data_IF_037851704934
#
_entry.id   IF_037851704934
#
_cell.length_a   1.000
_cell.length_b   1.000
_cell.length_c   1.000
_cell.angle_alpha   90.00
_cell.angle_beta   90.00
_cell.angle_gamma   90.00
#
_symmetry.space_group_name_H-M   'P 1'
#
loop_
_entity.id
_entity.type
_entity.pdbx_description
1 polymer ?
#
# COMPACT_ATOMS: atom_id res chain seq x y z
N UNK A 1 -24.21 -18.68 -61.59
CA UNK A 1 -24.67 -19.74 -60.43
C UNK A 1 -23.43 -20.04 -59.61
N UNK A 2 -22.50 -19.33 -59.14
CA UNK A 2 -21.36 -19.22 -58.43
C UNK A 2 -21.35 -18.37 -56.87
N UNK A 3 -21.41 -18.51 -55.63
CA UNK A 3 -21.36 -18.16 -54.45
C UNK A 3 -23.01 -17.40 -53.55
N UNK A 4 -23.47 -18.50 -53.13
CA UNK A 4 -24.07 -19.14 -51.99
C UNK A 4 -23.51 -19.92 -51.25
N UNK A 5 -22.59 -21.03 -51.70
CA UNK A 5 -22.29 -22.27 -50.68
C UNK A 5 -20.94 -21.91 -50.15
N UNK A 6 -20.59 -20.82 -51.03
CA UNK A 6 -19.01 -20.48 -50.05
C UNK A 6 -19.38 -19.42 -49.15
N UNK A 7 -20.02 -18.79 -48.94
CA UNK A 7 -20.11 -17.97 -47.91
C UNK A 7 -21.00 -18.25 -46.65
N UNK A 8 -22.06 -19.11 -46.69
CA UNK A 8 -22.05 -19.92 -45.23
C UNK A 8 -20.75 -20.52 -44.19
N UNK A 9 -20.07 -21.48 -44.94
CA UNK A 9 -18.81 -21.72 -44.18
C UNK A 9 -18.06 -20.83 -43.74
N UNK A 10 -18.04 -19.61 -44.50
CA UNK A 10 -17.14 -18.27 -44.11
C UNK A 10 -17.96 -17.44 -42.95
N UNK A 11 -19.04 -17.31 -42.96
CA UNK A 11 -19.87 -17.05 -41.74
C UNK A 11 -20.01 -17.54 -40.60
N UNK A 12 -19.80 -18.75 -40.39
CA UNK A 12 -19.81 -19.72 -39.54
C UNK A 12 -17.95 -19.67 -38.88
N UNK A 13 -17.31 -19.72 -39.69
CA UNK A 13 -15.88 -19.82 -39.41
C UNK A 13 -15.49 -18.18 -38.79
N UNK A 14 -16.39 -16.88 -39.03
CA UNK A 14 -16.14 -16.10 -38.73
C UNK A 14 -16.69 -16.05 -37.25
N UNK A 15 -17.95 -15.99 -36.93
CA UNK A 15 -18.93 -16.30 -35.59
C UNK A 15 -17.82 -16.96 -34.91
N UNK A 16 -17.59 -18.05 -34.86
CA UNK A 16 -16.74 -19.13 -33.85
C UNK A 16 -15.73 -18.17 -34.05
N UNK A 17 -14.98 -17.30 -34.24
CA UNK A 17 -13.35 -16.81 -34.09
C UNK A 17 -14.02 -15.45 -33.60
N UNK A 18 -15.04 -14.59 -33.33
CA UNK A 18 -15.61 -13.81 -32.63
C UNK A 18 -16.07 -14.31 -31.28
N UNK A 19 -16.66 -15.34 -31.20
CA UNK A 19 -16.58 -16.08 -29.09
C UNK A 19 -15.44 -16.40 -29.78
N UNK A 20 -14.49 -17.23 -30.12
CA UNK A 20 -12.91 -17.11 -29.35
C UNK A 20 -12.38 -15.88 -28.84
N UNK A 21 -12.39 -15.04 -29.72
CA UNK A 21 -11.73 -13.63 -29.34
C UNK A 21 -12.58 -13.00 -27.95
N UNK A 22 -13.75 -12.97 -28.02
CA UNK A 22 -14.55 -12.58 -26.42
C UNK A 22 -14.35 -12.91 -25.79
N UNK A 23 -14.33 -14.82 -25.47
CA UNK A 23 -13.69 -15.26 -24.02
C UNK A 23 -12.01 -14.46 -24.50
N UNK A 24 -11.41 -14.55 -24.91
CA UNK A 24 -9.91 -14.50 -24.78
C UNK A 24 -10.05 -12.75 -24.26
N UNK A 25 -10.88 -12.18 -24.62
CA UNK A 25 -10.90 -10.52 -23.95
C UNK A 25 -11.60 -10.29 -22.51
N UNK A 26 -12.57 -11.41 -22.53
CA UNK A 26 -13.09 -11.68 -20.85
C UNK A 26 -11.62 -12.27 -20.31
N UNK A 27 -10.76 -13.05 -20.92
CA UNK A 27 -10.14 -13.53 -20.07
C UNK A 27 -8.69 -12.97 -19.36
N UNK A 28 -8.48 -12.01 -21.02
CA UNK A 28 -7.33 -11.06 -20.26
C UNK A 28 -7.60 -9.73 -19.78
N UNK A 29 -9.02 -9.29 -19.47
CA UNK A 29 -9.74 -7.88 -19.11
C UNK A 29 -9.61 -8.63 -17.23
N UNK A 30 -9.44 -9.95 -16.88
CA UNK A 30 -9.66 -10.20 -15.93
C UNK A 30 -8.50 -10.24 -14.83
N UNK A 31 -7.20 -11.15 -16.22
CA UNK A 31 -5.87 -10.60 -16.04
C UNK A 31 -5.70 -9.42 -15.32
N UNK A 32 -5.39 -8.28 -16.20
CA UNK A 32 -5.58 -7.31 -15.86
C UNK A 32 -6.17 -6.69 -14.77
N UNK A 33 -7.39 -6.94 -14.97
CA UNK A 33 -8.05 -6.43 -13.26
C UNK A 33 -7.58 -6.53 -12.56
N UNK A 34 -6.99 -8.06 -12.20
CA UNK A 34 -6.33 -9.20 -10.91
C UNK A 34 -5.04 -8.31 -10.61
N UNK A 35 -4.10 -7.66 -11.84
CA UNK A 35 -2.85 -7.01 -11.24
C UNK A 35 -2.93 -5.54 -11.24
N UNK A 36 -4.23 -4.23 -11.50
CA UNK A 36 -4.44 -3.24 -10.99
C UNK A 36 -4.99 -3.33 -9.65
N UNK A 37 -5.53 -4.23 -9.40
CA UNK A 37 -6.30 -4.66 -7.65
C UNK A 37 -4.84 -4.86 -6.67
N UNK A 38 -4.23 -5.55 -7.25
CA UNK A 38 -2.85 -6.03 -6.50
C UNK A 38 -1.98 -4.56 -6.12
N UNK A 39 -1.63 -4.02 -7.66
CA UNK A 39 -1.12 -2.57 -7.79
C UNK A 39 -1.61 -1.90 -6.40
N UNK A 40 -3.30 -1.72 -6.51
CA UNK A 40 -3.78 -0.42 -5.70
C UNK A 40 -3.47 -1.44 -3.84
N UNK A 41 -3.86 -2.07 -4.11
CA UNK A 41 -3.08 -3.55 -2.40
C UNK A 41 -1.63 -2.65 -2.01
N UNK A 42 -1.07 -2.67 -3.04
CA UNK A 42 0.78 -2.88 -2.28
C UNK A 42 0.83 -0.94 -2.04
N UNK A 43 0.38 -0.71 -3.02
CA UNK A 43 0.29 1.19 -2.80
C UNK A 43 -0.48 1.67 -1.75
N UNK A 44 -1.56 0.90 -1.34
CA UNK A 44 -2.09 1.27 -0.01
C UNK A 44 -1.18 0.90 1.54
N UNK A 45 -0.95 -0.17 1.30
CA UNK A 45 -0.12 -1.33 2.66
C UNK A 45 1.00 -0.55 2.67
N UNK A 46 1.90 -0.42 1.45
CA UNK A 46 3.20 0.59 1.42
C UNK A 46 2.96 2.14 2.18
N UNK A 47 1.76 2.54 1.90
CA UNK A 47 1.57 3.89 2.93
C UNK A 47 1.05 3.84 4.06
N UNK A 48 0.56 2.64 4.84
CA UNK A 48 -0.34 2.89 5.64
C UNK A 48 -1.31 2.75 5.77
N UNK A 49 -2.48 2.88 4.64
CA UNK A 49 -3.75 3.38 4.28
C UNK A 49 -5.30 2.19 4.03
N UNK A 50 -6.22 2.10 4.57
CA UNK A 50 -7.00 1.14 4.06
C UNK A 50 -6.86 0.69 2.90
N UNK A 51 -6.60 -0.68 2.77
CA UNK A 51 -7.05 -1.77 2.13
C UNK A 51 -8.31 -1.22 1.36
N UNK A 52 -9.05 -1.50 0.40
CA UNK A 52 -10.17 -1.30 -0.24
C UNK A 52 -10.60 -2.97 0.24
N UNK A 53 -11.95 -3.16 0.25
CA UNK A 53 -12.58 -4.61 -0.25
C UNK A 53 -12.66 -4.73 -1.26
N UNK A 54 -12.46 -6.02 -1.36
CA UNK A 54 -11.95 -6.76 -2.78
C UNK A 54 -13.20 -7.69 -3.00
N UNK A 55 -14.05 -6.91 -3.74
CA UNK A 55 -15.14 -7.21 -4.48
C UNK A 55 -15.05 -8.46 -5.98
N UNK A 56 -13.60 -8.75 -5.86
CA UNK A 56 -13.39 -9.55 -7.28
C UNK A 56 -14.33 -10.50 -7.81
N UNK A 57 -14.64 -11.56 -6.69
CA UNK A 57 -15.79 -12.55 -7.18
C UNK A 57 -16.90 -11.84 -7.94
N UNK A 58 -17.55 -11.07 -7.54
CA UNK A 58 -18.57 -10.47 -8.27
C UNK A 58 -18.04 -9.64 -9.77
N UNK A 59 -17.12 -8.77 -9.84
CA UNK A 59 -16.31 -8.70 -11.14
C UNK A 59 -16.40 -9.51 -11.61
N UNK A 60 -15.46 -10.70 -11.27
CA UNK A 60 -15.20 -11.93 -12.19
C UNK A 60 -16.32 -12.59 -13.17
N UNK A 61 -17.49 -12.39 -12.30
CA UNK A 61 -18.78 -13.26 -12.92
C UNK A 61 -19.18 -12.28 -13.76
N UNK A 62 -19.79 -10.80 -13.49
CA UNK A 62 -19.97 -9.65 -14.52
C UNK A 62 -19.23 -9.17 -15.50
N UNK A 63 -17.61 -10.14 -15.61
CA UNK A 63 -17.43 -9.80 -16.91
C UNK A 63 -17.40 -10.91 -17.49
N UNK A 64 -17.99 -12.10 -17.10
CA UNK A 64 -18.13 -13.90 -18.19
C UNK A 64 -19.61 -13.43 -18.75
N UNK A 65 -20.39 -12.65 -17.67
CA UNK A 65 -21.65 -11.93 -18.28
C UNK A 65 -21.81 -11.30 -19.17
N UNK A 66 -21.02 -10.94 -19.36
CA UNK A 66 -20.70 -9.67 -20.71
C UNK A 66 -21.39 -8.29 -20.30
N UNK A 67 -21.63 -8.27 -18.97
CA UNK A 67 -22.49 -7.36 -18.52
C UNK A 67 -21.91 -5.66 -18.34
N UNK A 68 -20.62 -6.01 -18.14
CA UNK A 68 -19.67 -4.78 -17.72
C UNK A 68 -18.80 -4.60 -18.99
N UNK A 69 -18.77 -3.17 -19.38
CA UNK A 69 -17.81 -2.81 -20.20
C UNK A 69 -16.47 -3.03 -19.69
N UNK A 70 -15.53 -4.08 -20.48
CA UNK A 70 -14.36 -4.21 -20.29
C UNK A 70 -13.57 -2.75 -20.12
N UNK A 71 -13.54 -1.87 -20.83
CA UNK A 71 -12.40 -0.72 -20.83
C UNK A 71 -13.22 0.53 -19.67
N UNK A 72 -14.25 0.34 -19.43
CA UNK A 72 -14.71 1.43 -18.40
C UNK A 72 -14.53 0.42 -17.12
N UNK A 73 -14.51 -0.79 -16.85
CA UNK A 73 -14.01 -1.46 -15.73
C UNK A 73 -12.44 -0.94 -15.06
N UNK A 74 -11.55 -1.13 -16.19
CA UNK A 74 -10.08 -1.12 -16.44
C UNK A 74 -9.90 0.10 -15.87
N UNK A 75 -10.68 1.54 -16.71
CA UNK A 75 -10.48 2.92 -16.39
C UNK A 75 -10.69 3.11 -15.23
N UNK A 76 -11.62 2.65 -14.03
CA UNK A 76 -12.17 2.93 -13.54
C UNK A 76 -10.88 2.37 -12.29
N UNK A 77 -10.09 1.45 -12.63
CA UNK A 77 -9.47 0.37 -11.79
C UNK A 77 -8.22 1.29 -12.04
N UNK A 78 -8.03 2.59 -12.69
CA UNK A 78 -6.75 3.32 -13.38
C UNK A 78 -7.11 4.42 -12.70
N UNK A 79 -8.09 4.73 -12.64
CA UNK A 79 -8.28 6.05 -11.31
C UNK A 79 -8.45 6.26 -10.10
N UNK A 80 -8.85 4.72 -9.25
CA UNK A 80 -8.43 4.27 -8.51
C UNK A 80 -7.08 4.63 -7.98
N UNK A 81 -6.07 3.89 -8.66
CA UNK A 81 -4.72 3.66 -8.58
C UNK A 81 -4.27 4.75 -8.61
N UNK A 82 -4.79 6.22 -9.40
CA UNK A 82 -4.24 7.47 -9.59
C UNK A 82 -4.38 7.78 -8.17
N UNK A 83 -5.69 8.10 -7.60
CA UNK A 83 -6.15 8.47 -6.31
C UNK A 83 -5.25 8.05 -5.25
N UNK A 84 -5.05 6.76 -5.30
CA UNK A 84 -4.32 6.21 -4.17
C UNK A 84 -2.79 6.81 -3.85
N UNK A 85 -2.09 6.66 -5.42
CA UNK A 85 -1.14 7.23 -5.58
C UNK A 85 -1.11 8.21 -5.25
N UNK A 86 -2.02 9.11 -5.63
CA UNK A 86 -1.74 11.05 -4.91
C UNK A 86 -1.63 10.99 -3.55
N UNK A 87 -2.72 10.59 -2.79
CA UNK A 87 -2.71 10.31 -1.66
C UNK A 87 -1.79 9.69 -0.84
N UNK A 88 -1.18 8.61 -1.18
CA UNK A 88 -0.11 7.68 -0.78
C UNK A 88 1.26 9.46 -0.53
N UNK A 89 1.17 9.59 -1.77
CA UNK A 89 2.77 10.78 -2.00
C UNK A 89 2.57 11.80 -1.20
N UNK A 90 1.13 12.33 -0.78
CA UNK A 90 0.94 13.42 0.16
C UNK A 90 1.28 12.66 1.65
N UNK A 91 1.29 11.51 1.97
CA UNK A 91 1.18 10.82 3.18
C UNK A 91 2.93 10.93 3.41
N UNK A 92 3.46 10.55 2.43
CA UNK A 92 4.87 9.71 2.18
C UNK A 92 5.83 11.32 3.48
N UNK A 93 5.86 12.18 3.18
CA UNK A 93 6.44 13.14 4.62
C UNK A 93 6.56 12.90 6.17
N UNK A 94 4.70 12.20 6.02
CA UNK A 94 4.47 11.92 7.63
C UNK A 94 5.12 10.37 7.88
N UNK A 95 5.31 10.06 7.10
CA UNK A 95 5.12 8.60 7.31
C UNK A 95 6.88 8.09 7.17
N UNK A 96 7.30 8.49 6.63
CA UNK A 96 9.23 8.79 6.69
C UNK A 96 9.67 9.08 8.01
N UNK A 97 8.69 10.11 8.64
CA UNK A 97 8.93 10.38 10.02
C UNK A 97 8.71 9.57 11.13
N UNK A 98 7.25 9.12 11.33
CA UNK A 98 6.93 7.83 11.37
C UNK A 98 7.60 6.56 11.35
N UNK A 99 8.67 6.34 10.61
CA UNK A 99 9.35 5.53 10.83
C UNK A 99 10.70 5.78 11.68
N UNK A 100 11.08 6.84 11.54
CA UNK A 100 12.25 7.60 11.87
C UNK A 100 12.10 7.43 13.57
N UNK A 101 10.88 8.21 13.88
CA UNK A 101 10.76 7.88 15.64
C UNK A 101 10.23 6.04 15.66
N UNK A 102 9.73 5.64 15.04
CA UNK A 102 9.66 3.98 15.86
C UNK A 102 11.14 3.47 15.76
N UNK A 103 12.18 3.95 14.53
CA UNK A 103 13.35 3.59 15.29
C UNK A 103 14.55 3.97 16.24
N UNK A 104 14.28 5.71 16.32
CA UNK A 104 14.13 5.95 17.85
C UNK A 104 13.75 5.34 19.32
N UNK A 105 12.64 5.14 19.44
CA UNK A 105 11.95 4.32 20.21
C UNK A 105 12.22 2.76 20.26
N UNK A 106 12.50 2.20 19.26
CA UNK A 106 13.21 0.80 19.05
C UNK A 106 14.88 0.84 19.79
N UNK A 107 15.54 2.15 19.71
CA UNK A 107 16.46 2.55 20.08
C UNK A 107 16.53 2.96 21.71
N UNK A 108 15.79 2.98 22.17
CA UNK A 108 15.31 3.92 23.55
C UNK A 108 14.97 2.33 24.21
N UNK A 109 13.95 1.97 23.86
CA UNK A 109 13.87 0.51 24.11
C UNK A 109 15.14 -0.79 25.22
N UNK A 110 16.32 -0.60 23.51
CA UNK A 110 16.94 -1.29 23.96
C UNK A 110 18.25 -0.56 24.65
N UNK A 111 18.24 0.84 24.52
CA UNK A 111 19.06 1.68 25.60
C UNK A 111 18.63 1.43 27.05
N UNK A 112 17.18 1.45 27.50
CA UNK A 112 16.62 0.80 28.61
C UNK A 112 17.22 -0.51 29.50
N UNK A 113 17.09 -1.24 28.51
CA UNK A 113 17.84 -2.80 28.68
C UNK A 113 18.99 -3.17 29.01
N UNK A 114 20.03 -2.05 27.99
CA UNK A 114 21.12 -2.16 28.29
C UNK A 114 21.36 -1.29 29.37
N UNK A 115 21.17 -0.31 29.60
CA UNK A 115 21.34 0.15 31.06
C UNK A 115 21.01 -0.59 32.43
N UNK A 116 20.24 -1.55 32.39
CA UNK A 116 19.46 -2.11 33.55
C UNK A 116 20.53 -3.40 33.41
N UNK A 117 21.46 -3.61 32.42
CA UNK A 117 22.19 -4.95 32.73
C UNK A 117 23.47 -4.75 33.53
N UNK A 118 23.37 -5.16 34.91
CA UNK A 118 24.88 -5.35 35.86
C UNK A 118 26.06 -5.99 35.04
N UNK A 119 25.75 -6.49 33.84
CA UNK A 119 27.49 -7.00 32.92
C UNK A 119 27.65 -6.10 32.26
N UNK A 120 26.50 -5.02 31.94
CA UNK A 120 26.85 -4.09 30.90
C UNK A 120 28.82 -3.95 30.59
N UNK A 121 29.78 -3.94 31.79
CA UNK A 121 31.15 -3.18 31.93
C UNK A 121 32.32 -4.24 32.18
N UNK A 122 30.91 -5.65 32.25
CA UNK A 122 32.38 -6.92 32.11
C UNK A 122 33.36 -7.05 30.41
N UNK A 123 34.16 -7.44 31.21
CA UNK A 123 35.28 -7.47 29.62
C UNK A 123 35.07 -8.26 28.34
N UNK A 124 33.46 -7.93 28.03
CA UNK A 124 33.35 -9.06 26.78
C UNK A 124 33.85 -8.40 25.51
N UNK A 125 33.88 -9.05 24.33
CA UNK A 125 33.94 -8.89 23.03
C UNK A 125 33.54 -7.48 22.54
N UNK A 126 32.35 -7.83 22.51
CA UNK A 126 31.65 -6.80 22.51
C UNK A 126 31.24 -5.67 22.89
N UNK A 127 31.97 -4.97 24.57
CA UNK A 127 31.60 -4.03 25.44
C UNK A 127 31.41 -2.85 24.85
N UNK A 128 32.73 -2.85 24.14
CA UNK A 128 33.20 -1.47 23.23
C UNK A 128 32.15 -0.64 22.33
N UNK A 129 31.45 -2.02 21.77
CA UNK A 129 30.51 -1.87 20.18
C UNK A 129 29.25 -1.35 20.70
N UNK A 130 28.55 -2.27 22.07
CA UNK A 130 27.97 -1.61 22.80
C UNK A 130 28.06 -0.61 23.30
N UNK A 131 28.74 -0.18 23.48
CA UNK A 131 29.14 1.27 24.56
C UNK A 131 28.85 2.14 22.93
N UNK A 132 29.89 2.21 22.25
CA UNK A 132 29.53 2.97 21.08
C UNK A 132 27.96 3.20 20.69
N UNK A 133 27.44 1.92 20.80
CA UNK A 133 25.78 2.06 20.06
C UNK A 133 24.78 2.86 21.48
N UNK A 134 25.18 2.70 22.64
CA UNK A 134 24.80 3.50 23.68
C UNK A 134 24.80 4.95 23.86
N UNK A 135 25.91 5.45 23.14
CA UNK A 135 26.11 7.19 23.35
C UNK A 135 25.47 7.32 21.55
N UNK A 136 25.30 6.90 20.70
CA UNK A 136 24.69 6.88 19.19
C UNK A 136 22.80 7.02 20.15
N UNK A 137 22.15 5.78 20.25
CA UNK A 137 21.22 5.74 21.14
C UNK A 137 20.70 7.00 21.71
N UNK A 138 21.75 7.38 22.89
CA UNK A 138 21.34 8.17 23.68
C UNK A 138 20.77 10.25 22.86
N UNK A 139 21.71 9.80 21.92
CA UNK A 139 21.69 11.18 20.90
C UNK A 139 19.75 10.77 20.13
N UNK A 140 19.76 9.85 19.87
CA UNK A 140 18.59 9.79 18.97
C UNK A 140 17.26 9.62 19.95
N UNK A 141 17.42 9.37 21.03
CA UNK A 141 16.40 9.31 22.73
C UNK A 141 16.52 10.81 22.80
N UNK A 142 17.05 11.53 23.07
CA UNK A 142 16.80 13.07 22.90
C UNK A 142 16.26 14.02 21.76
N UNK A 143 15.85 13.35 20.45
CA UNK A 143 15.27 13.99 19.63
C UNK A 143 14.07 13.16 19.48
N UNK A 144 13.67 12.28 20.46
CA UNK A 144 12.22 11.37 20.07
C UNK A 144 11.14 12.58 20.35
N UNK A 145 10.93 13.48 21.15
CA UNK A 145 10.22 14.18 21.79
C UNK A 145 9.85 15.80 20.22
N UNK A 146 11.19 15.85 19.78
CA UNK A 146 11.19 16.43 18.61
C UNK A 146 10.53 16.57 17.64
N UNK A 147 10.84 14.64 17.30
CA UNK A 147 10.09 13.93 16.09
C UNK A 147 8.81 13.92 16.38
N UNK A 148 7.85 13.62 17.33
CA UNK A 148 6.53 13.42 18.11
C UNK A 148 6.04 14.87 17.61
N UNK A 149 6.47 15.76 18.16
CA UNK A 149 6.08 17.19 18.11
C UNK A 149 6.06 17.44 16.43
N UNK A 150 6.66 17.21 16.01
CA UNK A 150 6.60 17.18 14.27
C UNK A 150 5.87 16.52 13.66
N UNK A 151 5.47 15.30 13.83
CA UNK A 151 5.24 14.10 13.47
C UNK A 151 3.31 14.87 13.31
N UNK A 152 3.11 15.28 15.06
CA UNK A 152 1.52 15.73 15.33
C UNK A 152 1.32 16.69 14.66
N UNK A 153 2.35 18.12 14.20
CA UNK A 153 1.99 19.21 13.56
C UNK A 153 1.91 19.20 12.32
N UNK A 154 2.46 17.97 11.36
CA UNK A 154 2.01 17.74 10.47
C UNK A 154 0.94 17.05 9.84
N UNK A 155 1.00 15.95 10.93
CA UNK A 155 -0.43 15.10 10.79
C UNK A 155 -2.21 15.85 11.30
N UNK A 156 -1.94 16.61 12.15
CA UNK A 156 -3.34 17.81 12.13
C UNK A 156 -3.30 18.79 10.97
N UNK A 157 -2.40 19.19 10.55
CA UNK A 157 -2.23 19.92 9.43
C UNK A 157 -2.64 19.56 7.98
N UNK A 158 -2.27 18.01 7.87
CA UNK A 158 -2.79 16.76 6.78
C UNK A 158 -4.43 16.87 6.82
N UNK A 159 -4.75 16.34 8.16
CA UNK A 159 -6.07 16.28 8.00
C UNK A 159 -6.85 17.75 8.16
N UNK A 160 -6.78 18.32 8.76
CA UNK A 160 -7.42 20.20 7.99
C UNK A 160 -7.41 20.50 6.66
N UNK A 161 -6.28 19.82 5.87
CA UNK A 161 -6.04 20.26 4.36
C UNK A 161 -7.08 18.88 3.44
N UNK A 162 -6.95 17.72 4.18
CA UNK A 162 -7.69 16.37 3.55
C UNK A 162 -9.06 16.35 3.72
N UNK A 163 -9.39 17.16 5.25
CA UNK A 163 -11.10 17.10 6.13
C UNK A 163 -11.43 15.66 6.13
N UNK A 164 -10.10 14.67 6.63
CA UNK A 164 -10.19 13.51 7.15
C UNK A 164 -9.30 13.18 8.26
N UNK A 165 -9.49 11.88 9.18
CA UNK A 165 -8.28 11.06 9.74
C UNK A 165 -7.08 10.74 9.37
N UNK A 166 -6.23 10.88 9.66
CA UNK A 166 -5.33 10.74 9.23
C UNK A 166 -4.72 9.05 9.90
N UNK A 167 -5.28 7.48 9.55
CA UNK A 167 -4.75 6.51 10.00
C UNK A 167 -3.57 6.03 9.05
N UNK A 168 -3.06 5.12 10.59
CA UNK A 168 -1.93 4.58 10.44
C UNK A 168 -2.09 3.02 10.67
N UNK A 169 -2.41 1.95 9.76
CA UNK A 169 -2.28 0.89 9.71
C UNK A 169 -3.66 0.48 10.50
N UNK A 170 -4.89 1.58 9.97
CA UNK A 170 -6.64 1.49 11.04
C UNK A 170 -6.16 2.55 12.41
N UNK A 171 -5.20 2.48 12.72
CA UNK A 171 -4.89 3.69 14.29
C UNK A 171 -5.14 5.43 13.93
N UNK A 172 -5.79 5.86 14.28
CA UNK A 172 -5.29 7.16 14.20
C UNK A 172 -4.28 7.72 14.53
N UNK A 173 -2.93 8.11 14.21
CA UNK A 173 -1.78 8.39 14.25
C UNK A 173 -1.49 9.15 15.18
N UNK A 174 -2.51 10.42 15.40
CA UNK A 174 -2.71 11.34 16.58
C UNK A 174 -3.17 10.72 17.88
N UNK A 175 -3.55 9.52 18.33
CA UNK A 175 -3.79 8.38 19.29
C UNK A 175 -2.40 7.77 19.56
N UNK A 176 -2.24 7.28 18.79
CA UNK A 176 -0.77 6.53 18.36
C UNK A 176 0.47 7.01 19.31
N UNK A 177 0.46 8.48 18.90
CA UNK A 177 1.33 9.02 19.42
C UNK A 177 1.71 9.43 20.98
N UNK A 178 -0.16 9.49 21.56
CA UNK A 178 -0.33 10.47 22.66
C UNK A 178 -0.20 8.88 23.97
N UNK A 179 -0.06 7.45 23.51
CA UNK A 179 -0.32 6.31 24.07
C UNK A 179 1.28 6.65 24.69
#
# INVERSE_FOLDING_TARGET
MIDDVTAFPCVQKAEAEVQRLDELKASKTKELFLKKQKELEDTCNRSHMETPSTEIRNITNLVDSGEIDHVELLAAMDEKIAKAKEEAASRKGIIEKVDRWMLASDEERWLEEYDQDENRYSVSRNAHRNLRRAERARIAVNKITGLVDSILVKTKRWEAERQKVFLYDEIPLVAMLQD
#
